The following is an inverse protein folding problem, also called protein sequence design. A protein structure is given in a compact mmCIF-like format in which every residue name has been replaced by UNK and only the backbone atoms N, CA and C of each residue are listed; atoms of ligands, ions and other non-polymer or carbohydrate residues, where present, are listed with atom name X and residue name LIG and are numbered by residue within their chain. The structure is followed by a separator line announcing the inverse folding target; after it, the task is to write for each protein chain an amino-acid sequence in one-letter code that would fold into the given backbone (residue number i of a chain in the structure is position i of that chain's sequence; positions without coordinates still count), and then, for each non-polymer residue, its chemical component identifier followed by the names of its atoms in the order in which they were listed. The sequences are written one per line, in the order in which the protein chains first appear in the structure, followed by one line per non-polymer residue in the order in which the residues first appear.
data_IF_022178560061
#
_entry.id   IF_022178560061
#
_cell.length_a   1.000
_cell.length_b   1.000
_cell.length_c   1.000
_cell.angle_alpha   90.00
_cell.angle_beta   90.00
_cell.angle_gamma   90.00
#
_symmetry.space_group_name_H-M   'P 1'
#
loop_
_entity.id
_entity.type
_entity.pdbx_description
1 polymer ?
#
# COMPACT_ATOMS: atom_id res chain seq x y z
N UNK A 1 -2.65 2.89 12.89
CA UNK A 1 -1.66 2.89 12.63
C UNK A 1 -1.82 1.58 13.58
N UNK A 2 -1.01 0.87 13.15
CA UNK A 2 -1.02 -0.41 13.35
C UNK A 2 -1.23 -1.29 14.51
N UNK A 3 -1.93 -1.92 15.08
CA UNK A 3 -2.17 -2.46 16.84
C UNK A 3 -0.61 -3.32 16.64
N UNK A 4 0.58 -2.94 17.24
CA UNK A 4 1.73 -4.08 17.20
C UNK A 4 1.56 -4.75 18.22
N UNK A 5 0.69 -4.81 19.32
CA UNK A 5 0.45 -5.90 19.93
C UNK A 5 -0.28 -7.46 19.60
N UNK A 6 -0.55 -7.17 18.42
CA UNK A 6 -1.58 -8.10 17.98
C UNK A 6 -0.82 -9.12 16.58
N UNK A 7 0.08 -8.22 16.08
CA UNK A 7 0.70 -8.52 14.95
C UNK A 7 2.08 -8.27 14.96
N UNK A 8 3.00 -8.95 15.58
CA UNK A 8 4.25 -8.42 15.60
C UNK A 8 5.51 -8.86 14.51
N UNK A 9 5.08 -9.57 13.62
CA UNK A 9 5.88 -9.81 12.51
C UNK A 9 5.42 -9.00 11.10
N UNK A 10 4.29 -8.38 11.30
CA UNK A 10 3.82 -8.00 10.26
C UNK A 10 5.40 -7.02 9.61
N UNK A 11 5.63 -7.09 8.19
CA UNK A 11 6.08 -6.84 7.15
C UNK A 11 5.56 -5.31 6.55
N UNK A 12 3.70 -4.87 6.46
CA UNK A 12 3.37 -3.90 6.42
C UNK A 12 3.77 -2.40 6.86
N UNK A 13 4.18 -1.38 6.55
CA UNK A 13 4.03 -0.20 6.91
C UNK A 13 3.00 0.50 6.92
N UNK A 14 2.43 0.43 5.60
CA UNK A 14 1.28 1.00 5.13
C UNK A 14 0.08 0.56 6.44
N UNK A 15 -1.07 1.55 7.19
CA UNK A 15 -2.28 1.11 8.10
C UNK A 15 -3.04 0.43 7.49
N UNK A 16 -4.04 -0.91 7.92
CA UNK A 16 -4.46 -1.42 7.37
C UNK A 16 -5.83 -1.37 8.31
N UNK A 17 -7.05 -1.99 7.43
CA UNK A 17 -8.41 -2.27 8.23
C UNK A 17 -8.38 -3.60 7.87
N UNK A 18 -8.71 -4.82 8.47
CA UNK A 18 -8.94 -6.14 8.79
C UNK A 18 -10.54 -6.67 8.67
N UNK A 19 -11.12 -7.32 7.96
CA UNK A 19 -12.05 -8.04 8.23
C UNK A 19 -12.15 -9.04 9.07
N UNK A 20 -12.64 -9.41 10.22
CA UNK A 20 -12.42 -10.34 11.18
C UNK A 20 -13.59 -11.17 10.59
N UNK A 21 -13.48 -12.75 10.58
CA UNK A 21 -13.57 -14.36 9.85
C UNK A 21 -13.35 -14.10 8.49
N UNK A 22 -12.33 -13.54 8.05
CA UNK A 22 -12.44 -14.15 6.25
C UNK A 22 -10.70 -14.41 6.51
N UNK A 23 -10.27 -15.43 5.63
CA UNK A 23 -9.14 -16.31 5.58
C UNK A 23 -8.25 -15.77 3.98
N UNK A 24 -7.71 -15.24 3.68
CA UNK A 24 -6.90 -15.10 2.93
C UNK A 24 -4.86 -14.76 3.00
N UNK A 25 -4.52 -15.62 2.57
CA UNK A 25 -3.16 -15.81 2.50
C UNK A 25 -2.14 -15.15 1.29
N UNK A 26 -1.37 -13.82 1.49
CA UNK A 26 -0.55 -13.31 0.51
C UNK A 26 0.20 -14.32 0.57
N UNK A 27 0.99 -14.59 -0.49
CA UNK A 27 2.12 -15.55 -0.72
C UNK A 27 3.27 -14.39 -0.31
N UNK A 28 3.25 -13.16 0.01
CA UNK A 28 4.67 -12.52 0.40
C UNK A 28 4.75 -12.60 1.97
N UNK A 29 3.29 -13.07 2.87
CA UNK A 29 3.20 -12.91 3.80
C UNK A 29 3.05 -14.48 4.55
N UNK A 30 3.03 -15.57 4.00
CA UNK A 30 2.37 -16.85 4.35
C UNK A 30 3.06 -17.60 5.42
N UNK A 31 4.26 -17.20 5.51
CA UNK A 31 5.21 -18.04 6.57
C UNK A 31 5.75 -16.96 8.02
N UNK A 32 5.14 -15.67 7.76
CA UNK A 32 4.66 -14.78 9.10
C UNK A 32 3.74 -14.80 9.94
N UNK A 33 4.13 -14.72 11.79
CA UNK A 33 3.10 -14.98 12.33
C UNK A 33 2.44 -13.63 12.69
N UNK A 34 1.45 -13.67 11.45
CA UNK A 34 0.35 -12.22 11.55
C UNK A 34 -0.75 -12.88 11.37
N UNK A 35 -2.05 -12.06 11.43
CA UNK A 35 -3.08 -12.60 11.49
C UNK A 35 -3.32 -12.02 9.47
N UNK A 36 -4.33 -13.21 9.24
CA UNK A 36 -4.67 -13.75 7.75
C UNK A 36 -5.79 -13.25 7.94
N UNK A 37 -6.67 -12.73 6.55
CA UNK A 37 -7.57 -12.16 5.79
C UNK A 37 -7.45 -11.49 4.93
N UNK A 38 -8.69 -10.84 4.17
CA UNK A 38 -9.00 -9.60 3.70
C UNK A 38 -8.59 -8.26 4.41
N UNK A 39 -7.76 -7.44 3.72
CA UNK A 39 -7.09 -6.12 4.05
C UNK A 39 -7.65 -4.66 3.20
N UNK A 40 -8.14 -4.05 3.70
CA UNK A 40 -8.07 -2.73 3.26
C UNK A 40 -6.80 -1.92 3.58
N UNK A 41 -6.10 -1.50 2.41
CA UNK A 41 -4.49 -0.96 2.44
C UNK A 41 -5.01 1.00 3.18
N UNK A 42 -4.85 1.49 3.66
CA UNK A 42 -4.63 3.19 3.25
C UNK A 42 -3.38 3.72 3.00
N UNK A 43 -3.52 3.90 2.08
CA UNK A 43 -2.64 5.23 1.67
C UNK A 43 -2.55 6.25 2.18
N UNK A 44 -0.93 6.87 2.34
CA UNK A 44 -0.86 8.02 3.38
C UNK A 44 -0.05 8.89 2.45
N UNK A 45 -0.88 10.46 2.26
CA UNK A 45 -0.62 11.52 1.49
C UNK A 45 0.37 12.08 2.31
N UNK A 46 1.67 12.86 1.87
CA UNK A 46 2.02 13.57 2.59
C UNK A 46 2.62 15.38 1.91
N UNK A 47 2.68 16.00 2.06
CA UNK A 47 2.99 17.61 1.59
C UNK A 47 4.64 17.34 1.02
N UNK A 48 5.01 17.22 -0.18
CA UNK A 48 6.07 17.25 -0.65
C UNK A 48 6.99 19.19 -0.01
N UNK A 49 8.33 18.81 0.01
CA UNK A 49 8.91 19.64 0.35
C UNK A 49 8.94 20.67 -0.97
N UNK A 50 9.48 21.89 -1.07
CA UNK A 50 9.35 22.93 -1.62
C UNK A 50 10.31 22.95 -2.86
N UNK A 51 11.33 21.98 -2.72
CA UNK A 51 12.68 22.23 -3.64
C UNK A 51 13.02 20.52 -3.80
N UNK A 52 13.74 20.58 -4.74
CA UNK A 52 14.30 19.06 -5.17
C UNK A 52 15.21 18.49 -3.68
N UNK A 53 16.11 19.52 -4.23
CA UNK A 53 17.05 18.93 -2.70
C UNK A 53 16.50 18.33 -1.27
N UNK A 54 15.60 19.32 -0.85
CA UNK A 54 14.78 19.05 0.48
C UNK A 54 13.63 17.74 0.13
N UNK A 55 13.54 17.39 -0.69
CA UNK A 55 12.30 16.64 -1.65
C UNK A 55 13.49 14.95 -1.98
N UNK A 56 14.01 15.27 -2.30
CA UNK A 56 15.22 14.20 -2.12
C UNK A 56 15.67 13.49 -0.36
N UNK A 57 15.86 14.28 0.50
CA UNK A 57 16.20 14.10 2.09
C UNK A 57 14.82 13.66 2.58
N UNK A 58 13.54 14.48 2.11
CA UNK A 58 12.25 13.61 2.60
C UNK A 58 11.99 12.22 1.89
N UNK A 59 12.56 11.56 0.74
CA UNK A 59 12.49 10.43 0.52
C UNK A 59 13.01 9.49 1.14
N UNK A 60 14.60 9.63 1.11
CA UNK A 60 15.34 9.17 1.80
C UNK A 60 15.12 8.69 3.59
N UNK A 61 14.42 9.86 3.96
CA UNK A 61 13.82 9.75 5.73
C UNK A 61 12.90 8.82 5.68
N UNK A 62 12.03 8.86 4.20
CA UNK A 62 10.98 7.72 3.92
C UNK A 62 11.54 6.24 3.63
N UNK A 63 12.21 6.39 3.16
CA UNK A 63 13.07 5.01 2.98
C UNK A 63 13.79 4.42 3.99
N UNK A 64 14.22 5.27 4.89
CA UNK A 64 14.54 4.76 6.56
C UNK A 64 13.20 4.18 7.23
N UNK A 65 12.17 4.91 7.41
CA UNK A 65 11.02 4.51 8.17
C UNK A 65 10.35 3.19 7.65
N UNK A 66 10.33 3.18 6.16
CA UNK A 66 10.33 1.45 5.57
C UNK A 66 10.88 0.54 6.33
N UNK A 67 12.15 0.57 5.92
CA UNK A 67 13.30 -0.57 6.07
C UNK A 67 12.92 -0.16 8.01
N UNK A 68 12.99 0.26 8.87
CA UNK A 68 12.82 0.20 10.33
C UNK A 68 11.34 -0.76 10.59
N UNK A 69 10.22 -0.39 9.91
CA UNK A 69 8.93 -1.55 9.90
C UNK A 69 8.92 -2.67 9.44
N UNK A 70 9.45 -2.59 8.55
CA UNK A 70 9.87 -4.30 7.28
C UNK A 70 11.27 -4.66 7.97
N UNK A 71 11.70 -4.46 9.14
CA UNK A 71 12.54 -5.12 9.99
C UNK A 71 12.68 -6.47 9.66
N UNK A 72 11.87 -7.90 9.59
CA UNK A 72 11.48 -8.74 8.72
C UNK A 72 12.00 -9.19 7.45
N UNK A 73 11.39 -7.93 6.67
CA UNK A 73 11.61 -8.40 5.08
C UNK A 73 12.96 -9.31 4.77
N UNK A 74 14.38 -8.56 5.85
CA UNK A 74 15.51 -9.63 6.04
C UNK A 74 15.53 -11.32 5.85
N UNK A 75 14.48 -11.44 6.97
CA UNK A 75 14.49 -12.52 6.84
C UNK A 75 14.23 -13.63 6.01
N UNK A 76 12.64 -13.17 5.25
CA UNK A 76 12.03 -13.75 4.21
C UNK A 76 12.96 -13.42 3.10
N UNK A 77 13.65 -12.45 2.23
CA UNK A 77 14.50 -12.42 1.48
C UNK A 77 15.70 -13.70 1.60
N UNK A 78 16.40 -13.75 2.74
CA UNK A 78 17.37 -14.80 2.95
C UNK A 78 16.88 -16.01 2.98
N UNK A 79 15.91 -16.32 3.17
CA UNK A 79 14.78 -18.03 3.27
C UNK A 79 14.83 -17.96 1.66
N UNK A 80 14.20 -17.18 0.74
CA UNK A 80 14.01 -17.19 -0.44
C UNK A 80 14.84 -17.22 -1.20
N UNK A 81 16.36 -17.31 -0.60
CA UNK A 81 17.37 -16.90 -1.66
C UNK A 81 17.36 -15.71 -2.80
N UNK A 82 16.57 -14.37 -2.49
CA UNK A 82 16.57 -13.12 -3.14
C UNK A 82 17.16 -12.10 -2.66
N UNK A 83 18.47 -11.70 -3.87
CA UNK A 83 19.24 -10.43 -3.77
C UNK A 83 18.78 -9.20 -3.30
N UNK A 84 18.94 -8.52 -2.11
CA UNK A 84 18.93 -7.09 -2.06
C UNK A 84 19.98 -6.35 -1.76
N UNK A 85 19.74 -4.82 -2.16
CA UNK A 85 20.53 -3.86 -1.90
C UNK A 85 20.42 -3.55 -0.36
N UNK A 86 21.75 -3.01 0.73
CA UNK A 86 20.66 -2.34 1.88
C UNK A 86 20.36 -3.72 2.82
N UNK A 87 20.90 -4.49 3.43
CA UNK A 87 20.63 -5.31 4.79
C UNK A 87 20.54 -4.66 6.06
N UNK A 88 22.01 -3.25 6.09
CA UNK A 88 22.16 -3.03 7.26
C UNK A 88 20.82 -2.31 8.25
N UNK A 89 20.41 -2.08 7.58
CA UNK A 89 19.24 -1.15 8.42
C UNK A 89 18.08 -2.18 8.88
N UNK A 90 17.85 -2.69 8.53
CA UNK A 90 16.61 -3.80 8.65
C UNK A 90 17.72 -4.75 9.74
N UNK A 91 19.05 -5.12 9.37
CA UNK A 91 19.40 -6.30 10.24
C UNK A 91 19.89 -5.46 11.95
N UNK A 92 19.90 -3.92 11.47
CA UNK A 92 19.73 -3.34 13.39
C UNK A 92 18.53 -3.03 13.80
N UNK A 93 17.29 -3.15 12.54
CA UNK A 93 15.71 -2.78 13.55
C UNK A 93 15.21 -4.16 13.49
N UNK A 94 15.87 -5.35 13.22
CA UNK A 94 15.42 -6.30 13.66
C UNK A 94 15.50 -6.38 14.84
N UNK A 95 17.07 -6.15 15.98
CA UNK A 95 17.57 -5.98 16.78
C UNK A 95 17.24 -5.44 17.67
N UNK A 96 16.69 -4.00 17.35
CA UNK A 96 16.71 -2.70 18.02
C UNK A 96 14.56 -3.19 19.20
N UNK A 97 14.73 -3.03 20.64
CA UNK A 97 13.76 -3.44 21.37
C UNK A 97 12.69 -2.30 20.54
N UNK A 98 11.21 -2.65 20.76
CA UNK A 98 10.22 -2.19 19.74
C UNK A 98 10.04 -0.50 20.02
N UNK A 99 10.43 -0.04 21.50
CA UNK A 99 9.93 0.75 22.16
C UNK A 99 10.80 1.80 21.28
N UNK A 100 12.00 2.00 21.05
CA UNK A 100 12.87 1.92 20.55
C UNK A 100 12.81 2.88 19.00
N UNK A 101 12.62 1.69 18.00
CA UNK A 101 12.34 1.61 17.16
C UNK A 101 10.92 2.51 16.51
N UNK A 102 10.18 2.62 17.62
CA UNK A 102 8.39 3.63 18.24
C UNK A 102 9.15 4.97 17.95
N UNK A 103 9.73 5.06 18.64
CA UNK A 103 10.60 6.57 19.13
C UNK A 103 10.85 7.09 17.64
N UNK A 104 12.18 6.16 17.13
CA UNK A 104 12.52 6.40 15.93
C UNK A 104 12.02 6.48 14.83
N UNK A 105 11.01 6.37 14.37
CA UNK A 105 9.80 5.61 13.54
C UNK A 105 9.49 7.48 13.84
N UNK A 106 8.96 7.78 14.91
CA UNK A 106 7.88 8.99 15.38
C UNK A 106 8.75 10.40 14.97
N UNK A 107 10.33 10.25 15.41
CA UNK A 107 11.15 11.03 15.32
C UNK A 107 11.27 11.46 13.72
N UNK A 108 11.93 10.46 13.02
CA UNK A 108 11.51 10.84 11.19
C UNK A 108 10.74 10.80 10.95
N UNK A 109 9.29 11.06 11.15
CA UNK A 109 7.91 11.41 10.52
C UNK A 109 8.08 12.46 10.79
N UNK A 110 8.17 12.94 12.52
CA UNK A 110 8.32 14.38 12.49
C UNK A 110 8.73 15.81 11.54
N UNK A 111 10.02 14.95 11.31
CA UNK A 111 11.40 15.55 10.44
C UNK A 111 10.77 15.62 9.17
N UNK A 112 9.93 15.09 8.30
CA UNK A 112 9.02 14.41 7.59
C UNK A 112 7.91 15.26 6.90
N UNK A 113 7.26 15.39 8.20
CA UNK A 113 6.78 16.74 8.37
C UNK A 113 7.24 18.18 8.40
N UNK A 114 7.96 18.26 8.85
CA UNK A 114 8.85 19.96 8.87
C UNK A 114 9.14 20.11 7.47
N UNK A 115 9.39 19.15 6.79
CA UNK A 115 9.97 19.57 5.49
C UNK A 115 8.86 19.99 4.72
N UNK A 116 8.08 19.06 4.74
CA UNK A 116 6.76 19.48 3.71
C UNK A 116 6.06 20.30 3.82
N UNK A 117 5.50 21.03 2.94
CA UNK A 117 4.66 22.58 2.51
C UNK A 117 3.76 22.46 1.76
N UNK A 118 2.42 22.65 2.34
CA UNK A 118 1.69 22.60 0.92
C UNK A 118 1.68 23.35 -0.67
N UNK A 119 2.21 22.37 -1.40
CA UNK A 119 2.17 23.12 -2.75
C UNK A 119 1.70 22.25 -3.94
N UNK A 120 1.90 22.28 -5.38
CA UNK A 120 1.11 21.50 -6.30
C UNK A 120 1.25 20.27 -6.35
N UNK A 121 2.25 19.35 -5.38
CA UNK A 121 2.63 18.49 -5.52
C UNK A 121 2.27 17.74 -4.10
N UNK A 122 1.93 16.11 -4.04
CA UNK A 122 1.95 15.18 -2.86
C UNK A 122 2.72 14.30 -3.16
N UNK A 123 3.40 13.82 -2.06
CA UNK A 123 3.89 12.80 -1.85
C UNK A 123 2.87 11.56 -1.60
N UNK A 124 2.72 10.17 -2.60
CA UNK A 124 2.21 9.00 -2.10
C UNK A 124 3.07 8.35 -1.64
N UNK A 125 3.07 7.31 -0.44
CA UNK A 125 3.48 6.38 0.26
C UNK A 125 2.53 4.84 -0.31
N UNK A 126 3.73 4.41 -1.62
CA UNK A 126 2.93 3.17 -1.62
C UNK A 126 3.50 1.86 -1.22
N UNK A 127 3.23 0.59 -1.18
CA UNK A 127 4.13 -0.14 -0.62
C UNK A 127 5.20 -0.52 -1.26
N UNK A 128 6.35 -1.22 -1.11
CA UNK A 128 7.64 -1.42 -1.44
C UNK A 128 8.54 -0.59 -2.44
N UNK A 129 9.06 0.34 -1.63
CA UNK A 129 10.09 1.19 -1.96
C UNK A 129 9.58 2.48 -3.04
N UNK A 130 8.47 2.65 -3.39
CA UNK A 130 7.58 2.89 -4.74
C UNK A 130 7.06 4.27 -4.26
N UNK A 131 7.74 5.36 -3.67
CA UNK A 131 6.95 6.65 -3.10
C UNK A 131 7.44 7.26 -4.64
N UNK A 132 5.92 8.05 -4.98
CA UNK A 132 5.50 8.70 -5.87
C UNK A 132 5.16 9.58 -5.49
N UNK A 133 5.70 10.84 -6.57
CA UNK A 133 5.26 12.85 -6.44
C UNK A 133 4.08 12.76 -7.55
N UNK A 134 3.01 13.12 -6.89
CA UNK A 134 1.92 13.00 -7.84
C UNK A 134 1.28 15.13 -7.54
N UNK A 135 0.51 14.81 -8.55
CA UNK A 135 -0.54 16.13 -8.87
C UNK A 135 -1.42 16.08 -7.44
N UNK A 136 -1.23 17.55 -6.69
CA UNK A 136 -2.35 17.18 -5.66
C UNK A 136 -3.84 17.39 -6.16
N UNK A 137 -4.14 17.62 -7.06
CA UNK A 137 -5.66 17.97 -8.02
C UNK A 137 -6.20 16.46 -7.82
N UNK A 138 -5.22 15.35 -8.37
CA UNK A 138 -5.70 13.87 -8.50
C UNK A 138 -6.62 13.45 -6.91
N UNK A 139 -6.18 14.53 -5.54
CA UNK A 139 -6.02 13.77 -4.10
C UNK A 139 -7.74 14.43 -4.16
N UNK A 140 -7.20 16.15 -4.27
CA UNK A 140 -8.34 17.45 -3.63
C UNK A 140 -9.14 17.97 -4.74
N UNK A 141 -9.07 17.51 -5.95
CA UNK A 141 -10.06 18.22 -7.12
C UNK A 141 -10.75 16.40 -7.23
N UNK A 142 -11.59 16.59 -6.83
CA UNK A 142 -12.80 14.93 -6.73
C UNK A 142 -13.95 15.21 -7.61
N UNK A 143 -14.45 14.55 -8.50
CA UNK A 143 -15.97 14.57 -9.05
C UNK A 143 -16.58 13.04 -8.44
N UNK A 144 -18.08 13.51 -8.01
CA UNK A 144 -18.75 11.97 -7.98
C UNK A 144 -19.20 11.21 -9.32
N UNK A 145 -18.93 10.39 -9.31
CA UNK A 145 -19.23 8.79 -9.89
C UNK A 145 -20.21 7.33 -9.88
N UNK A 146 -20.74 6.96 -10.32
CA UNK A 146 -21.59 5.86 -10.43
C UNK A 146 -20.44 4.52 -10.80
N UNK A 147 -20.54 4.00 -9.91
CA UNK A 147 -20.24 2.25 -10.08
C UNK A 147 -20.69 1.59 -9.57
N UNK A 148 -21.56 0.47 -10.56
CA UNK A 148 -23.04 -0.64 -9.99
C UNK A 148 -23.94 0.02 -8.98
N UNK A 149 -24.42 -0.02 -8.25
CA UNK A 149 -25.51 0.94 -7.18
C UNK A 149 -25.00 1.63 -6.94
N UNK A 150 -23.79 2.28 -6.27
CA UNK A 150 -22.75 2.77 -5.62
C UNK A 150 -22.87 4.23 -5.94
N UNK A 151 -22.33 5.50 -5.22
CA UNK A 151 -21.49 6.78 -5.77
C UNK A 151 -20.22 6.90 -4.97
N UNK A 152 -19.11 7.19 -6.03
CA UNK A 152 -17.98 6.98 -4.99
C UNK A 152 -17.09 8.72 -5.85
N UNK A 153 -16.62 9.10 -5.09
CA UNK A 153 -16.07 10.33 -5.40
C UNK A 153 -14.62 9.48 -5.88
N UNK A 154 -14.44 9.92 -6.92
CA UNK A 154 -12.95 9.91 -7.98
C UNK A 154 -12.27 11.18 -8.01
N UNK A 155 -11.05 10.77 -8.64
CA UNK A 155 -10.08 12.16 -9.17
C UNK A 155 -10.96 12.81 -10.50
N UNK A 156 -11.06 14.18 -10.27
CA UNK A 156 -11.74 14.98 -11.58
C UNK A 156 -10.82 14.34 -12.58
N UNK A 157 -9.54 14.69 -13.00
CA UNK A 157 -8.23 14.15 -13.25
C UNK A 157 -8.21 12.29 -13.53
N UNK A 158 -9.27 11.77 -13.52
CA UNK A 158 -9.28 10.32 -13.31
C UNK A 158 -8.16 9.71 -14.80
N UNK A 159 -8.27 10.19 -15.90
CA UNK A 159 -7.65 9.49 -16.77
C UNK A 159 -6.12 9.81 -16.48
N UNK A 160 -5.88 10.81 -16.42
CA UNK A 160 -4.30 11.49 -15.88
C UNK A 160 -3.63 10.27 -15.04
N UNK A 161 -4.71 10.24 -13.81
CA UNK A 161 -4.17 9.74 -13.17
C UNK A 161 -4.39 8.02 -13.28
N UNK A 162 -5.02 7.37 -13.88
CA UNK A 162 -5.02 6.05 -14.04
C UNK A 162 -3.65 5.59 -15.40
N UNK A 163 -3.36 6.58 -16.17
CA UNK A 163 -2.30 6.75 -16.93
C UNK A 163 -0.96 6.53 -16.43
N UNK A 164 -0.85 7.62 -15.57
CA UNK A 164 -0.04 7.46 -14.72
C UNK A 164 0.74 6.14 -13.68
N UNK A 165 -0.29 5.54 -12.71
CA UNK A 165 -0.25 4.08 -12.29
C UNK A 165 -0.06 3.08 -13.06
N UNK A 166 -0.80 3.05 -14.53
CA UNK A 166 -1.24 1.91 -14.82
C UNK A 166 -0.68 1.92 -16.60
N UNK A 167 -0.33 2.86 -16.63
CA UNK A 167 0.26 3.44 -18.42
C UNK A 167 -0.96 3.74 -19.07
N UNK A 168 -0.54 4.03 -20.38
CA UNK A 168 -1.73 4.49 -21.47
C UNK A 168 -2.69 3.64 -21.85
N UNK A 169 -2.12 2.04 -21.56
CA UNK A 169 -2.90 0.98 -21.84
C UNK A 169 -4.10 0.80 -20.73
N UNK A 170 -3.86 1.69 -20.05
CA UNK A 170 -4.99 0.86 -18.20
C UNK A 170 -6.37 0.88 -18.87
N UNK A 171 -7.01 0.44 -19.70
CA UNK A 171 -8.59 0.41 -20.24
C UNK A 171 -8.22 -0.97 -21.20
N UNK A 172 -7.19 -1.36 -21.31
CA UNK A 172 -6.92 -3.00 -22.05
C UNK A 172 -6.71 -3.74 -21.08
N UNK A 173 -7.99 -4.92 -21.14
CA UNK A 173 -8.13 -5.90 -20.47
C UNK A 173 -6.65 -6.70 -20.25
N UNK A 174 -6.25 -7.03 -19.22
CA UNK A 174 -4.87 -7.89 -19.57
C UNK A 174 -5.24 -9.47 -20.34
N UNK A 175 -4.28 -9.81 -20.49
CA UNK A 175 -4.44 -11.49 -20.96
C UNK A 175 -3.86 -12.04 -19.91
N UNK A 176 -2.84 -11.85 -18.85
CA UNK A 176 -2.34 -12.53 -17.69
C UNK A 176 -1.94 -11.56 -16.56
N UNK A 177 -2.30 -11.85 -15.41
CA UNK A 177 -1.37 -10.59 -14.47
C UNK A 177 -0.41 -11.89 -13.51
N UNK A 178 0.78 -10.92 -13.24
CA UNK A 178 2.13 -12.14 -12.79
C UNK A 178 1.25 -12.34 -11.81
N UNK A 179 0.76 -11.75 -10.41
CA UNK A 179 0.04 -11.80 -9.39
C UNK A 179 -1.31 -12.67 -9.45
N UNK A 180 -1.72 -12.73 -10.40
CA UNK A 180 -3.22 -13.55 -10.39
C UNK A 180 -2.97 -14.34 -11.92
N UNK A 181 -2.47 -15.20 -12.31
CA UNK A 181 -2.32 -15.44 -13.50
C UNK A 181 -3.89 -16.08 -13.55
N UNK A 182 -4.91 -15.31 -14.59
CA UNK A 182 -5.87 -16.04 -15.26
C UNK A 182 -6.43 -17.26 -15.43
N UNK A 183 -5.19 -18.29 -15.83
CA UNK A 183 -5.37 -19.70 -16.04
C UNK A 183 -5.74 -20.40 -14.30
N UNK A 184 -5.45 -19.57 -12.88
CA UNK A 184 -5.66 -20.47 -11.94
C UNK A 184 -6.72 -19.60 -11.35
N UNK A 185 -7.56 -18.84 -11.86
CA UNK A 185 -8.77 -18.30 -11.29
C UNK A 185 -9.92 -19.29 -11.70
N UNK A 186 -9.85 -20.28 -11.32
CA UNK A 186 -11.16 -20.50 -11.17
C UNK A 186 -12.43 -19.95 -10.28
N UNK A 187 -13.17 -19.33 -11.05
CA UNK A 187 -14.13 -18.58 -10.29
C UNK A 187 -15.55 -19.92 -9.81
N UNK A 188 -15.79 -20.41 -9.11
CA UNK A 188 -17.02 -20.92 -8.60
C UNK A 188 -18.17 -20.96 -9.21
N UNK A 189 -18.87 -21.49 -10.32
CA UNK A 189 -19.81 -21.00 -11.10
C UNK A 189 -20.98 -20.61 -9.88
N UNK A 190 -21.22 -21.49 -8.71
CA UNK A 190 -21.92 -20.91 -7.55
C UNK A 190 -21.37 -19.38 -7.14
N UNK A 191 -20.31 -18.68 -7.52
CA UNK A 191 -20.42 -17.41 -7.30
C UNK A 191 -21.28 -16.75 -7.86
N UNK A 192 -21.28 -16.84 -9.24
CA UNK A 192 -21.88 -16.28 -10.22
C UNK A 192 -23.28 -16.70 -9.76
N UNK A 193 -23.97 -17.49 -9.91
CA UNK A 193 -24.89 -17.74 -9.25
C UNK A 193 -25.26 -16.84 -8.33
N UNK A 194 -24.92 -16.51 -7.30
CA UNK A 194 -25.19 -15.32 -6.03
C UNK A 194 -25.29 -14.54 -6.18
N UNK A 195 -24.17 -14.24 -7.06
CA UNK A 195 -23.97 -12.28 -7.60
C UNK A 195 -25.13 -12.30 -8.79
N UNK A 196 -25.71 -13.62 -9.72
CA UNK A 196 -27.03 -12.81 -10.36
C UNK A 196 -28.21 -13.12 -9.52
N UNK A 197 -28.13 -13.82 -8.10
CA UNK A 197 -29.41 -13.91 -7.40
C UNK A 197 -29.76 -12.51 -6.44
N UNK A 198 -28.21 -12.21 -6.19
CA UNK A 198 -28.15 -11.05 -5.68
C UNK A 198 -28.70 -9.43 -6.57
N UNK A 199 -28.17 -9.28 -7.65
CA UNK A 199 -28.37 -8.44 -8.64
C UNK A 199 -29.96 -8.58 -9.47
N UNK A 200 -30.45 -9.90 -9.26
CA UNK A 200 -31.99 -9.96 -9.89
C UNK A 200 -33.04 -9.36 -8.85
N UNK A 201 -32.63 -10.17 -7.40
CA UNK A 201 -33.48 -9.52 -6.28
C UNK A 201 -32.68 -8.28 -5.71
N UNK A 202 -32.50 -7.25 -6.23
CA UNK A 202 -32.07 -5.97 -5.57
C UNK A 202 -32.68 -4.96 -6.68
N UNK A 203 -33.06 -5.67 -8.23
CA UNK A 203 -32.97 -4.90 -9.14
C UNK A 203 -35.01 -5.06 -9.85
N UNK A 204 -35.69 -5.92 -8.84
CA UNK A 204 -37.17 -6.07 -9.02
C UNK A 204 -37.99 -5.43 -8.18
#
# INVERSE_FOLDING_TARGET
FDDYSTDHETIHFLPRIRLDGTYVDEYATDELNINKGLWIDIFVFCDCAGNDKLLEIQKKLLGCIFMIHEKYLNRYKKRHNIYFPNTRIYDISENLPEFIRIKLISLLRAIICLLGRKNDRLFNICMYTDHRVIPRRFIEELDEHIFETRTFKIPKDYDSYLKLYYGNNYMTPMVSHSHFPLDTVVFPEEIFEKINEFTEKELA
#
